data_IF_370755076050
#
_entry.id   IF_370755076050
#
_cell.length_a   1.000
_cell.length_b   1.000
_cell.length_c   1.000
_cell.angle_alpha   90.00
_cell.angle_beta   90.00
_cell.angle_gamma   90.00
#
_symmetry.space_group_name_H-M   'P 1'
#
loop_
_entity.id
_entity.type
_entity.pdbx_description
1 polymer ?
2 non-polymer ?
3 non-polymer ?
4 water ?
#
# COMPACT_ATOMS: atom_id res chain seq x y z
N UNK A 8 4.09 -9.04 -26.24
CA UNK A 8 4.90 -10.12 -25.55
C UNK A 8 5.93 -9.54 -24.60
N UNK A 9 5.48 -8.78 -23.58
CA UNK A 9 6.42 -8.06 -22.71
C UNK A 9 7.24 -8.97 -21.82
N UNK A 10 8.51 -8.67 -21.60
CA UNK A 10 9.29 -9.35 -20.58
C UNK A 10 9.34 -8.45 -19.32
N UNK A 11 10.13 -8.88 -18.34
CA UNK A 11 10.18 -8.20 -17.05
C UNK A 11 10.91 -6.88 -17.21
N UNK A 12 11.63 -6.73 -18.34
CA UNK A 12 12.53 -5.61 -18.55
C UNK A 12 12.03 -4.78 -19.72
N UNK A 13 10.75 -4.93 -20.04
CA UNK A 13 10.09 -4.17 -21.09
C UNK A 13 9.46 -3.00 -20.36
N UNK A 14 9.83 -1.77 -20.79
CA UNK A 14 9.22 -0.58 -20.17
C UNK A 14 7.68 -0.67 -20.28
N UNK A 15 7.00 -0.03 -19.33
CA UNK A 15 5.58 0.02 -19.26
C UNK A 15 5.21 1.47 -18.97
N UNK A 16 4.23 1.95 -19.71
CA UNK A 16 3.51 3.17 -19.44
C UNK A 16 2.41 2.86 -18.42
N UNK A 17 2.65 3.28 -17.16
CA UNK A 17 1.72 3.10 -16.06
C UNK A 17 1.06 4.45 -15.84
N UNK A 18 -0.16 4.58 -16.36
CA UNK A 18 -0.87 5.86 -16.40
C UNK A 18 -0.06 6.76 -17.29
N UNK A 19 0.26 7.97 -16.82
CA UNK A 19 1.17 8.85 -17.55
C UNK A 19 2.64 8.74 -17.06
N UNK A 20 2.97 7.69 -16.33
CA UNK A 20 4.34 7.49 -15.88
C UNK A 20 5.06 6.38 -16.65
N UNK A 21 6.22 6.68 -17.25
CA UNK A 21 7.09 5.64 -17.85
C UNK A 21 7.90 4.87 -16.80
N UNK A 22 7.74 3.55 -16.80
CA UNK A 22 8.51 2.67 -15.96
C UNK A 22 9.54 1.94 -16.82
N UNK A 23 10.74 1.72 -16.27
CA UNK A 23 11.81 1.07 -17.06
C UNK A 23 11.65 -0.44 -17.13
N UNK A 24 10.91 -1.01 -16.19
CA UNK A 24 10.83 -2.49 -16.05
C UNK A 24 9.60 -2.85 -15.28
N UNK A 25 9.29 -4.14 -15.15
CA UNK A 25 7.99 -4.54 -14.60
C UNK A 25 8.11 -5.19 -13.28
N UNK A 26 9.27 -4.96 -12.67
CA UNK A 26 9.58 -5.51 -11.37
C UNK A 26 9.38 -4.38 -10.35
N UNK A 27 8.22 -4.40 -9.69
CA UNK A 27 7.78 -3.37 -8.79
C UNK A 27 8.15 -3.73 -7.36
N UNK A 28 8.50 -2.71 -6.57
CA UNK A 28 8.71 -2.87 -5.14
C UNK A 28 7.38 -2.64 -4.40
N UNK A 29 6.88 -3.71 -3.80
CA UNK A 29 5.64 -3.68 -2.99
C UNK A 29 5.75 -2.72 -1.79
N UNK A 30 4.63 -2.12 -1.37
CA UNK A 30 4.61 -1.37 -0.12
C UNK A 30 5.05 -2.26 1.10
N UNK A 31 6.01 -1.78 1.89
CA UNK A 31 6.52 -2.59 3.01
C UNK A 31 6.69 -1.72 4.25
N UNK A 32 5.75 -1.82 5.17
CA UNK A 32 5.90 -1.25 6.50
C UNK A 32 7.19 -1.82 7.10
N UNK A 33 8.10 -0.95 7.54
CA UNK A 33 9.38 -1.35 8.20
C UNK A 33 9.57 -0.71 9.57
N UNK A 34 8.69 0.22 9.94
CA UNK A 34 8.73 0.84 11.26
C UNK A 34 10.14 1.29 11.69
N UNK A 35 10.79 2.10 10.86
CA UNK A 35 12.09 2.65 11.18
C UNK A 35 12.00 4.12 11.37
N UNK A 36 10.80 4.68 11.56
CA UNK A 36 10.71 6.13 11.81
C UNK A 36 10.11 6.49 13.19
N UNK A 37 10.89 6.29 14.28
CA UNK A 37 10.39 6.56 15.63
C UNK A 37 9.63 7.86 15.79
N UNK A 38 10.07 8.95 15.18
CA UNK A 38 9.38 10.22 15.31
C UNK A 38 8.37 10.49 14.16
N UNK A 39 8.19 9.44 13.33
CA UNK A 39 7.29 9.44 12.17
C UNK A 39 7.73 10.38 11.00
N UNK A 40 8.97 10.87 11.06
CA UNK A 40 9.53 11.77 10.07
C UNK A 40 10.61 11.02 9.29
N UNK A 41 10.46 10.86 7.97
CA UNK A 41 11.54 10.10 7.29
C UNK A 41 12.85 10.87 7.24
N UNK A 42 13.98 10.16 7.31
CA UNK A 42 15.29 10.86 7.28
C UNK A 42 16.31 10.18 6.39
N UNK A 43 17.55 10.59 6.59
CA UNK A 43 18.65 10.10 5.75
C UNK A 43 18.70 8.59 5.63
N UNK A 44 18.28 7.90 6.67
CA UNK A 44 18.25 6.44 6.59
C UNK A 44 17.17 5.92 5.57
N UNK A 45 16.02 6.60 5.46
CA UNK A 45 15.08 6.28 4.37
C UNK A 45 15.67 6.64 3.00
N UNK A 46 16.32 7.81 2.87
CA UNK A 46 17.00 8.21 1.61
C UNK A 46 17.88 7.09 1.13
N UNK A 47 18.63 6.51 2.07
CA UNK A 47 19.48 5.37 1.72
C UNK A 47 18.68 4.12 1.35
N UNK A 48 17.72 3.73 2.19
CA UNK A 48 17.00 2.49 1.97
C UNK A 48 16.26 2.53 0.62
N UNK A 49 15.56 3.62 0.34
CA UNK A 49 14.82 3.66 -0.94
C UNK A 49 15.71 3.90 -2.15
N UNK A 50 16.75 4.73 -1.97
CA UNK A 50 17.80 4.89 -2.97
C UNK A 50 18.43 3.58 -3.42
N UNK A 51 18.61 2.66 -2.48
CA UNK A 51 19.27 1.42 -2.84
C UNK A 51 18.38 0.61 -3.72
N UNK A 52 17.08 0.80 -3.57
CA UNK A 52 16.09 0.09 -4.36
C UNK A 52 15.52 0.90 -5.57
N UNK A 53 16.14 2.05 -5.92
CA UNK A 53 15.73 2.89 -7.05
C UNK A 53 15.65 2.23 -8.43
N UNK A 54 16.32 1.11 -8.66
CA UNK A 54 16.20 0.34 -9.93
C UNK A 54 14.80 -0.33 -10.17
N UNK A 55 13.95 -0.35 -9.15
CA UNK A 55 12.58 -0.92 -9.24
C UNK A 55 11.83 -0.12 -10.30
N UNK A 56 11.05 -0.83 -11.15
CA UNK A 56 10.17 -0.21 -12.15
C UNK A 56 9.36 0.92 -11.51
N UNK A 57 8.80 0.64 -10.36
CA UNK A 57 8.23 1.62 -9.46
C UNK A 57 8.49 1.19 -8.01
N UNK A 58 8.82 2.13 -7.13
CA UNK A 58 8.74 1.83 -5.72
C UNK A 58 7.41 2.28 -5.13
N UNK A 59 6.72 1.40 -4.40
CA UNK A 59 5.56 1.80 -3.65
C UNK A 59 6.00 1.83 -2.19
N UNK A 60 5.80 2.98 -1.52
CA UNK A 60 6.37 3.22 -0.21
C UNK A 60 5.66 2.37 0.84
N UNK A 61 6.30 2.22 2.01
CA UNK A 61 5.65 1.71 3.18
C UNK A 61 4.34 2.50 3.35
N UNK A 62 3.28 1.84 3.83
CA UNK A 62 2.02 2.53 4.20
C UNK A 62 2.32 3.75 5.07
N UNK A 63 1.82 4.91 4.68
CA UNK A 63 2.06 6.13 5.45
C UNK A 63 0.76 6.76 6.01
N UNK A 64 0.71 7.02 7.32
CA UNK A 64 -0.49 7.51 8.02
C UNK A 64 -0.87 8.90 7.56
N UNK A 65 -2.11 9.06 7.13
CA UNK A 65 -2.53 10.37 6.63
C UNK A 65 -2.84 11.39 7.79
N UNK A 66 -3.04 10.87 9.01
CA UNK A 66 -3.42 11.69 10.18
C UNK A 66 -3.03 11.01 11.54
N UNK A 67 -2.94 11.79 12.63
CA UNK A 67 -2.74 11.16 13.95
C UNK A 67 -3.73 10.00 14.18
N UNK A 68 -5.02 10.17 13.89
CA UNK A 68 -5.98 9.09 14.21
C UNK A 68 -5.90 7.93 13.22
N UNK A 69 -5.07 8.07 12.17
CA UNK A 69 -4.98 7.12 11.08
C UNK A 69 -4.15 5.90 11.47
N UNK A 70 -3.41 6.09 12.57
CA UNK A 70 -2.36 5.21 13.03
C UNK A 70 -2.83 3.98 13.83
N UNK A 71 -2.28 2.83 13.47
CA UNK A 71 -2.44 1.63 14.28
C UNK A 71 -1.09 1.08 14.75
N UNK A 72 0.01 1.56 14.15
CA UNK A 72 1.37 1.01 14.36
C UNK A 72 2.40 2.12 14.62
N UNK A 73 3.06 2.07 15.79
CA UNK A 73 4.02 3.13 16.14
C UNK A 73 5.31 2.90 15.35
N UNK A 74 6.08 3.99 15.20
CA UNK A 74 7.33 4.03 14.45
C UNK A 74 7.14 4.02 12.90
N UNK A 75 5.91 4.22 12.44
CA UNK A 75 5.59 4.32 11.04
C UNK A 75 5.35 5.79 10.70
N UNK A 76 5.68 6.20 9.47
CA UNK A 76 5.79 7.57 9.13
C UNK A 76 4.43 8.15 8.79
N UNK A 77 4.37 9.49 8.73
CA UNK A 77 3.14 10.19 8.45
C UNK A 77 3.31 11.13 7.27
N UNK A 78 2.23 11.76 6.86
CA UNK A 78 2.27 12.75 5.82
C UNK A 78 1.21 13.80 6.13
N UNK A 79 1.09 14.16 7.40
CA UNK A 79 0.12 15.17 7.85
C UNK A 79 0.77 16.48 8.40
N UNK A 80 2.09 16.48 8.67
CA UNK A 80 2.82 17.68 9.18
C UNK A 80 3.86 18.24 8.19
N UNK A 81 4.33 19.49 8.44
CA UNK A 81 5.35 20.11 7.60
C UNK A 81 6.67 19.37 7.72
N UNK A 82 7.03 18.95 8.94
CA UNK A 82 8.31 18.25 9.11
C UNK A 82 8.32 16.87 8.42
N UNK A 83 7.23 16.13 8.50
CA UNK A 83 7.06 14.87 7.73
C UNK A 83 7.22 15.08 6.20
N UNK A 84 6.58 16.09 5.65
CA UNK A 84 6.64 16.39 4.22
C UNK A 84 8.06 16.67 3.81
N UNK A 85 8.78 17.52 4.55
CA UNK A 85 10.23 17.75 4.28
C UNK A 85 11.10 16.50 4.40
N UNK A 86 10.78 15.63 5.33
CA UNK A 86 11.57 14.39 5.38
C UNK A 86 11.32 13.55 4.10
N UNK A 87 10.07 13.47 3.70
CA UNK A 87 9.66 12.71 2.52
C UNK A 87 10.28 13.32 1.25
N UNK A 88 10.30 14.64 1.19
CA UNK A 88 10.91 15.33 0.08
C UNK A 88 12.39 14.94 -0.04
N UNK A 89 13.11 14.86 1.08
CA UNK A 89 14.50 14.33 1.07
C UNK A 89 14.59 12.91 0.50
N UNK A 90 13.69 12.05 0.92
CA UNK A 90 13.63 10.68 0.38
C UNK A 90 13.31 10.66 -1.14
N UNK A 91 12.29 11.41 -1.54
CA UNK A 91 11.89 11.44 -2.94
C UNK A 91 13.03 11.98 -3.81
N UNK A 92 13.82 12.90 -3.29
CA UNK A 92 14.84 13.51 -4.13
C UNK A 92 15.92 12.45 -4.34
N UNK A 93 16.17 11.70 -3.28
CA UNK A 93 17.21 10.72 -3.31
C UNK A 93 16.79 9.57 -4.25
N UNK A 94 15.51 9.18 -4.25
CA UNK A 94 15.02 8.20 -5.22
C UNK A 94 15.23 8.75 -6.65
N UNK A 95 14.89 10.01 -6.89
CA UNK A 95 15.09 10.61 -8.21
C UNK A 95 16.59 10.70 -8.63
N UNK A 96 17.47 11.14 -7.73
CA UNK A 96 18.88 11.20 -8.07
C UNK A 96 19.50 9.81 -8.39
N UNK A 97 18.88 8.74 -7.94
CA UNK A 97 19.30 7.37 -8.29
C UNK A 97 18.45 6.72 -9.42
N UNK A 98 17.62 7.55 -10.05
CA UNK A 98 16.90 7.22 -11.30
C UNK A 98 15.53 6.51 -11.18
N UNK A 99 14.93 6.53 -9.98
CA UNK A 99 13.69 5.77 -9.72
C UNK A 99 12.46 6.64 -9.65
N UNK A 100 11.33 5.98 -9.41
CA UNK A 100 10.00 6.59 -9.31
C UNK A 100 9.41 5.97 -8.03
N UNK A 101 8.65 6.75 -7.29
CA UNK A 101 8.14 6.33 -6.00
C UNK A 101 6.72 6.82 -5.85
N UNK A 102 5.89 5.99 -5.28
CA UNK A 102 4.47 6.35 -5.08
C UNK A 102 4.27 6.31 -3.60
N UNK A 103 3.56 7.28 -3.04
CA UNK A 103 3.26 7.23 -1.62
C UNK A 103 1.97 6.42 -1.33
N UNK A 104 2.04 5.41 -0.44
CA UNK A 104 0.87 4.63 -0.10
C UNK A 104 0.12 5.31 1.08
N UNK A 105 -1.10 5.77 0.83
CA UNK A 105 -1.90 6.54 1.80
C UNK A 105 -2.75 5.62 2.69
N UNK A 106 -2.52 5.70 4.01
CA UNK A 106 -3.01 4.70 5.00
C UNK A 106 -3.89 5.35 6.06
N UNK A 107 -5.04 4.72 6.28
CA UNK A 107 -5.83 4.92 7.48
C UNK A 107 -6.10 3.49 8.02
N UNK A 108 -5.71 3.17 9.27
CA UNK A 108 -5.90 1.83 9.80
C UNK A 108 -7.36 1.53 10.21
N UNK A 109 -8.16 2.54 10.45
CA UNK A 109 -9.54 2.27 10.85
C UNK A 109 -9.54 1.60 12.19
N UNK A 110 -10.24 0.48 12.28
CA UNK A 110 -10.43 -0.22 13.57
C UNK A 110 -9.20 -1.07 13.97
N UNK A 111 -8.17 -1.14 13.12
CA UNK A 111 -6.95 -1.88 13.49
C UNK A 111 -6.02 -0.88 14.20
N UNK A 112 -6.45 -0.49 15.39
CA UNK A 112 -5.78 0.49 16.22
C UNK A 112 -6.23 0.27 17.69
N UNK A 113 -5.78 1.18 18.56
CA UNK A 113 -5.94 1.07 19.98
C UNK A 113 -5.75 2.46 20.57
N UNK A 114 -6.49 2.74 21.65
CA UNK A 114 -6.35 3.97 22.41
C UNK A 114 -4.89 4.34 22.78
N UNK A 115 -4.07 3.35 23.14
CA UNK A 115 -2.64 3.57 23.42
C UNK A 115 -1.81 4.21 22.28
N UNK A 116 -2.13 3.89 21.02
CA UNK A 116 -1.44 4.51 19.84
C UNK A 116 -2.19 5.79 19.33
N UNK A 117 -3.51 5.82 19.47
CA UNK A 117 -4.30 6.99 19.19
C UNK A 117 -3.79 8.26 19.97
N UNK A 118 -4.04 9.47 19.41
CA UNK A 118 -3.63 10.68 20.16
C UNK A 118 -4.72 11.07 21.19
N UNK A 119 -4.28 11.50 22.37
CA UNK A 119 -5.17 11.81 23.50
C UNK A 119 -6.16 10.68 23.79
N UNK A 120 -5.73 9.45 23.45
CA UNK A 120 -6.36 8.26 23.95
C UNK A 120 -7.70 8.02 23.33
N UNK A 121 -7.93 8.70 22.20
CA UNK A 121 -9.18 8.62 21.42
C UNK A 121 -9.56 7.20 20.97
N UNK A 122 -10.86 6.93 20.83
CA UNK A 122 -11.27 5.62 20.34
C UNK A 122 -10.94 5.48 18.84
N UNK A 123 -10.47 4.29 18.41
CA UNK A 123 -10.38 4.06 16.95
C UNK A 123 -11.74 4.19 16.26
N UNK A 124 -11.69 4.57 14.98
CA UNK A 124 -12.88 4.87 14.17
C UNK A 124 -13.04 3.84 13.06
N UNK A 125 -14.28 3.59 12.63
CA UNK A 125 -14.53 2.55 11.64
C UNK A 125 -15.92 2.71 11.02
N UNK A 126 -16.27 1.95 9.95
CA UNK A 126 -17.68 2.03 9.47
C UNK A 126 -18.69 1.62 10.53
N UNK A 127 -18.37 0.55 11.26
CA UNK A 127 -19.29 -0.02 12.26
C UNK A 127 -18.55 -0.32 13.54
N UNK A 128 -19.26 -0.30 14.67
CA UNK A 128 -18.64 -0.45 16.00
C UNK A 128 -18.34 -1.95 16.34
N UNK A 129 -17.49 -2.57 15.54
CA UNK A 129 -17.16 -4.02 15.60
C UNK A 129 -15.66 -4.18 15.82
N UNK A 130 -15.29 -4.92 16.85
CA UNK A 130 -13.90 -5.17 17.20
C UNK A 130 -13.34 -6.15 16.17
N UNK A 131 -12.10 -5.94 15.75
CA UNK A 131 -11.44 -6.91 14.87
C UNK A 131 -11.00 -8.08 15.75
N UNK A 132 -11.80 -9.17 15.74
CA UNK A 132 -11.54 -10.36 16.59
C UNK A 132 -10.16 -10.92 16.30
N UNK A 133 -9.33 -11.07 17.35
CA UNK A 133 -7.99 -11.64 17.16
C UNK A 133 -6.99 -10.75 16.42
N UNK A 134 -7.25 -9.44 16.31
CA UNK A 134 -6.25 -8.61 15.62
C UNK A 134 -5.37 -7.86 16.60
N UNK A 135 -4.09 -7.74 16.24
CA UNK A 135 -3.11 -7.03 17.06
C UNK A 135 -2.56 -5.78 16.30
N UNK A 136 -2.38 -4.68 17.01
CA UNK A 136 -1.65 -3.60 16.45
C UNK A 136 -0.30 -3.49 17.19
N UNK A 137 0.50 -2.47 16.88
CA UNK A 137 1.79 -2.36 17.50
C UNK A 137 1.88 -1.06 18.27
N UNK A 138 2.19 -1.21 19.55
CA UNK A 138 1.95 -0.20 20.55
C UNK A 138 3.22 0.18 21.33
N UNK A 139 3.36 1.47 21.63
CA UNK A 139 4.35 1.84 22.62
C UNK A 139 3.70 2.05 23.99
N UNK A 140 3.99 1.15 24.94
CA UNK A 140 3.47 1.22 26.32
C UNK A 140 4.02 2.43 27.13
N UNK A 141 3.36 2.79 28.23
CA UNK A 141 3.74 4.04 28.95
C UNK A 141 5.20 4.02 29.42
N UNK A 142 5.68 2.82 29.72
CA UNK A 142 7.02 2.56 30.21
C UNK A 142 8.07 2.59 29.09
N UNK A 143 7.67 2.92 27.85
CA UNK A 143 8.59 3.13 26.75
C UNK A 143 8.92 1.87 25.95
N UNK A 144 8.57 0.70 26.48
CA UNK A 144 8.67 -0.53 25.68
C UNK A 144 7.55 -0.49 24.60
N UNK A 145 7.54 -1.48 23.70
CA UNK A 145 6.67 -1.48 22.52
C UNK A 145 6.38 -2.92 22.13
N UNK A 146 5.18 -3.19 21.61
CA UNK A 146 4.88 -4.57 21.24
C UNK A 146 3.51 -4.68 20.66
N UNK A 147 3.22 -5.87 20.14
CA UNK A 147 1.91 -6.23 19.69
C UNK A 147 0.91 -6.25 20.87
N UNK A 148 -0.33 -5.87 20.58
CA UNK A 148 -1.36 -5.61 21.58
C UNK A 148 -2.72 -5.79 20.89
N UNK A 149 -3.71 -6.36 21.57
CA UNK A 149 -5.02 -6.48 20.87
C UNK A 149 -5.64 -5.16 20.43
N UNK A 150 -6.26 -5.15 19.26
CA UNK A 150 -6.99 -3.95 18.86
C UNK A 150 -8.26 -3.79 19.73
N UNK A 151 -8.66 -2.54 20.01
CA UNK A 151 -9.90 -2.26 20.78
C UNK A 151 -11.15 -2.18 19.88
N UNK A 152 -12.30 -1.96 20.50
CA UNK A 152 -13.57 -1.77 19.84
C UNK A 152 -13.66 -0.32 19.35
N UNK A 153 -13.87 -0.14 18.03
CA UNK A 153 -13.93 1.22 17.46
C UNK A 153 -15.33 1.82 17.67
N UNK A 154 -15.47 3.14 17.47
CA UNK A 154 -16.81 3.74 17.28
C UNK A 154 -17.13 3.82 15.78
N UNK A 155 -18.40 3.75 15.43
CA UNK A 155 -18.86 3.97 14.07
C UNK A 155 -18.73 5.44 13.75
N UNK A 156 -18.08 5.79 12.64
CA UNK A 156 -18.10 7.20 12.17
C UNK A 156 -19.53 7.72 11.97
N UNK A 157 -19.78 8.97 12.38
CA UNK A 157 -21.06 9.61 12.08
C UNK A 157 -21.05 9.83 10.57
N UNK A 158 -22.24 9.73 9.94
CA UNK A 158 -22.42 10.06 8.52
C UNK A 158 -21.73 11.40 8.19
N UNK A 159 -21.87 12.40 9.07
CA UNK A 159 -21.22 13.71 8.85
C UNK A 159 -19.70 13.79 9.07
N UNK A 160 -19.07 12.71 9.56
CA UNK A 160 -17.59 12.76 9.78
C UNK A 160 -16.81 12.24 8.56
N UNK A 161 -17.48 11.49 7.72
CA UNK A 161 -16.84 10.93 6.54
C UNK A 161 -16.08 11.95 5.62
N UNK A 162 -16.71 13.12 5.29
CA UNK A 162 -15.96 14.16 4.52
C UNK A 162 -14.65 14.64 5.17
N UNK A 163 -14.60 14.73 6.49
CA UNK A 163 -13.36 15.15 7.17
C UNK A 163 -12.23 14.16 6.86
N UNK A 164 -12.59 12.86 6.82
CA UNK A 164 -11.66 11.80 6.50
C UNK A 164 -11.21 11.83 5.03
N UNK A 165 -12.17 12.04 4.12
CA UNK A 165 -11.87 12.25 2.72
C UNK A 165 -10.90 13.46 2.56
N UNK A 166 -11.11 14.50 3.36
CA UNK A 166 -10.27 15.69 3.31
C UNK A 166 -8.86 15.42 3.82
N UNK A 167 -8.75 14.55 4.81
CA UNK A 167 -7.43 14.10 5.31
C UNK A 167 -6.60 13.39 4.22
N UNK A 168 -7.26 12.55 3.42
CA UNK A 168 -6.60 11.92 2.27
C UNK A 168 -6.23 12.96 1.21
N UNK A 169 -7.14 13.90 0.94
CA UNK A 169 -6.87 14.95 -0.02
C UNK A 169 -5.66 15.77 0.38
N UNK A 170 -5.62 16.11 1.66
CA UNK A 170 -4.53 16.94 2.14
C UNK A 170 -3.21 16.10 2.21
N UNK A 171 -3.29 14.80 2.50
CA UNK A 171 -2.10 13.98 2.36
C UNK A 171 -1.62 13.89 0.90
N UNK A 172 -2.56 13.88 -0.04
CA UNK A 172 -2.15 13.89 -1.44
C UNK A 172 -1.53 15.23 -1.83
N UNK A 173 -2.05 16.32 -1.29
CA UNK A 173 -1.41 17.61 -1.52
C UNK A 173 -0.01 17.69 -0.96
N UNK A 174 0.25 17.18 0.24
CA UNK A 174 1.64 17.17 0.70
C UNK A 174 2.54 16.25 -0.15
N UNK A 175 1.99 15.11 -0.60
CA UNK A 175 2.70 14.21 -1.48
C UNK A 175 3.09 14.92 -2.80
N UNK A 176 2.16 15.65 -3.43
CA UNK A 176 2.47 16.26 -4.71
C UNK A 176 3.58 17.26 -4.51
N UNK A 177 3.48 18.01 -3.42
CA UNK A 177 4.49 19.05 -3.13
C UNK A 177 5.84 18.43 -2.83
N UNK A 178 5.84 17.32 -2.09
CA UNK A 178 7.13 16.62 -1.82
C UNK A 178 7.78 15.97 -3.05
N UNK A 179 7.11 15.96 -4.19
CA UNK A 179 7.75 15.46 -5.44
C UNK A 179 7.37 13.98 -5.79
N UNK A 180 6.45 13.34 -5.04
CA UNK A 180 6.08 11.95 -5.36
C UNK A 180 5.58 11.84 -6.81
N UNK A 181 6.03 10.78 -7.49
CA UNK A 181 5.52 10.44 -8.81
C UNK A 181 4.02 10.09 -8.82
N UNK A 182 3.55 9.42 -7.75
CA UNK A 182 2.16 8.93 -7.74
C UNK A 182 1.70 8.74 -6.31
N UNK A 183 0.41 8.50 -6.09
CA UNK A 183 -0.09 8.02 -4.81
C UNK A 183 -0.80 6.71 -5.00
N UNK A 184 -0.72 5.82 -3.99
CA UNK A 184 -1.50 4.59 -3.93
C UNK A 184 -2.48 4.67 -2.72
N UNK A 185 -3.79 4.64 -3.00
CA UNK A 185 -4.79 4.40 -1.96
C UNK A 185 -4.71 2.94 -1.45
N UNK A 186 -4.39 2.82 -0.16
CA UNK A 186 -4.38 1.53 0.50
C UNK A 186 -5.80 1.19 0.82
N UNK A 187 -6.28 0.11 0.21
CA UNK A 187 -7.56 -0.51 0.59
C UNK A 187 -7.36 -2.01 0.72
N UNK A 188 -6.14 -2.43 1.01
CA UNK A 188 -5.81 -3.86 1.02
C UNK A 188 -5.90 -4.58 2.39
N UNK A 189 -5.45 -3.97 3.46
CA UNK A 189 -5.48 -4.77 4.70
C UNK A 189 -5.12 -3.94 5.91
N UNK A 190 -5.93 -4.07 6.96
CA UNK A 190 -5.75 -3.29 8.16
C UNK A 190 -5.82 -1.86 7.70
N UNK A 191 -6.97 -1.52 7.09
CA UNK A 191 -7.24 -0.16 6.60
C UNK A 191 -8.71 0.21 6.51
N UNK A 192 -9.03 1.43 6.86
CA UNK A 192 -10.40 1.98 6.87
C UNK A 192 -11.22 1.86 5.56
N UNK A 193 -10.55 1.91 4.38
CA UNK A 193 -11.39 1.81 3.16
C UNK A 193 -11.82 0.34 2.90
N UNK A 194 -10.97 -0.63 3.24
CA UNK A 194 -11.36 -2.05 3.07
C UNK A 194 -12.52 -2.36 4.06
N UNK A 195 -12.55 -1.72 5.23
CA UNK A 195 -13.58 -1.97 6.22
C UNK A 195 -14.95 -1.53 5.69
N UNK A 196 -15.00 -0.37 5.03
CA UNK A 196 -16.20 0.04 4.30
C UNK A 196 -16.65 -0.91 3.23
N UNK A 197 -15.69 -1.46 2.49
CA UNK A 197 -15.97 -2.35 1.38
C UNK A 197 -16.61 -3.72 1.75
N UNK A 198 -16.13 -4.38 2.81
CA UNK A 198 -16.52 -5.77 3.12
C UNK A 198 -17.85 -5.84 3.89
N UNK A 199 -18.67 -6.85 3.59
CA UNK A 199 -19.98 -7.04 4.30
C UNK A 199 -19.81 -7.27 5.78
N UNK A 200 -18.74 -7.99 6.14
CA UNK A 200 -18.46 -8.35 7.54
C UNK A 200 -18.23 -7.17 8.45
N UNK A 201 -17.54 -6.14 7.95
CA UNK A 201 -17.16 -5.02 8.80
C UNK A 201 -18.04 -3.83 8.63
N UNK A 202 -18.80 -3.81 7.54
CA UNK A 202 -19.68 -2.68 7.29
C UNK A 202 -21.19 -3.01 7.43
N UNK A 203 -21.77 -2.61 8.55
CA UNK A 203 -23.17 -2.93 8.85
C UNK A 203 -23.96 -1.60 8.83
N UNK A 204 -23.39 -0.58 8.14
CA UNK A 204 -24.03 0.77 8.07
C UNK A 204 -25.37 0.78 7.30
N UNK A 205 -26.22 1.71 7.71
CA UNK A 205 -27.57 1.89 7.15
C UNK A 205 -27.73 3.28 6.55
N UNK A 206 -26.69 4.12 6.62
CA UNK A 206 -26.69 5.35 5.82
C UNK A 206 -26.32 5.05 4.34
N UNK A 207 -26.06 6.06 3.51
CA UNK A 207 -25.61 5.80 2.13
C UNK A 207 -24.18 5.16 2.05
N UNK A 208 -23.57 4.83 3.19
CA UNK A 208 -22.21 4.29 3.17
C UNK A 208 -22.20 2.79 3.45
N UNK A 209 -23.38 2.20 3.64
CA UNK A 209 -23.55 0.76 3.82
C UNK A 209 -24.83 0.22 3.18
N UNK A 210 -24.89 -1.11 3.05
CA UNK A 210 -26.02 -1.85 2.49
C UNK A 210 -25.53 -2.42 1.18
N UNK A 211 -25.92 -1.79 0.08
CA UNK A 211 -25.52 -2.20 -1.26
C UNK A 211 -24.00 -2.21 -1.55
N UNK A 212 -23.68 -2.85 -2.67
CA UNK A 212 -22.40 -2.72 -3.32
C UNK A 212 -22.10 -1.22 -3.53
N UNK A 213 -23.03 -0.49 -4.15
CA UNK A 213 -22.79 0.90 -4.52
C UNK A 213 -22.59 1.77 -3.26
N UNK A 214 -23.27 1.47 -2.17
CA UNK A 214 -23.04 2.18 -0.91
C UNK A 214 -21.72 1.81 -0.20
N UNK A 215 -21.39 0.52 -0.14
CA UNK A 215 -20.14 0.13 0.52
C UNK A 215 -18.89 0.74 -0.19
N UNK A 216 -19.02 0.92 -1.51
CA UNK A 216 -17.97 1.46 -2.34
C UNK A 216 -17.82 2.96 -2.36
N UNK A 217 -18.83 3.69 -1.87
CA UNK A 217 -18.94 5.17 -2.04
C UNK A 217 -17.81 5.94 -1.35
N UNK A 218 -17.48 5.49 -0.13
CA UNK A 218 -16.45 6.18 0.64
C UNK A 218 -15.07 6.00 -0.04
N UNK A 219 -14.70 4.74 -0.32
CA UNK A 219 -13.45 4.47 -1.05
C UNK A 219 -13.40 5.22 -2.40
N UNK A 220 -14.53 5.32 -3.10
CA UNK A 220 -14.51 6.04 -4.40
C UNK A 220 -14.37 7.53 -4.21
N UNK A 221 -14.93 8.06 -3.15
CA UNK A 221 -14.65 9.48 -2.82
C UNK A 221 -13.19 9.70 -2.46
N UNK A 222 -12.51 8.73 -1.83
CA UNK A 222 -11.11 8.95 -1.45
C UNK A 222 -10.32 8.99 -2.71
N UNK A 223 -10.64 8.10 -3.64
CA UNK A 223 -9.95 8.04 -4.91
C UNK A 223 -10.12 9.35 -5.69
N UNK A 224 -11.34 9.89 -5.74
CA UNK A 224 -11.62 11.10 -6.53
C UNK A 224 -10.93 12.32 -5.90
N UNK A 225 -10.95 12.35 -4.59
CA UNK A 225 -10.21 13.36 -3.84
C UNK A 225 -8.68 13.33 -4.18
N UNK A 226 -8.07 12.17 -4.17
CA UNK A 226 -6.63 12.14 -4.48
C UNK A 226 -6.38 12.33 -5.98
N UNK A 227 -7.32 11.90 -6.80
CA UNK A 227 -7.16 12.16 -8.25
C UNK A 227 -7.32 13.65 -8.61
N UNK A 228 -8.03 14.42 -7.81
CA UNK A 228 -8.05 15.89 -8.09
C UNK A 228 -6.69 16.47 -7.90
N UNK A 229 -5.87 15.93 -6.99
CA UNK A 229 -4.52 16.42 -6.77
C UNK A 229 -3.52 15.84 -7.78
N UNK A 230 -3.57 14.53 -8.07
CA UNK A 230 -2.52 13.93 -8.88
C UNK A 230 -2.87 13.78 -10.31
N UNK A 231 -4.17 13.88 -10.61
CA UNK A 231 -4.71 13.36 -11.87
C UNK A 231 -4.87 11.83 -11.70
N UNK A 232 -5.97 11.28 -12.24
CA UNK A 232 -6.19 9.85 -12.11
C UNK A 232 -5.05 9.08 -12.76
N UNK A 233 -4.39 9.68 -13.75
CA UNK A 233 -3.35 8.92 -14.46
C UNK A 233 -2.05 8.84 -13.64
N UNK A 234 -2.11 9.31 -12.39
CA UNK A 234 -0.97 9.21 -11.48
C UNK A 234 -1.43 8.62 -10.12
N UNK A 235 -2.59 7.98 -10.14
CA UNK A 235 -3.14 7.40 -8.90
C UNK A 235 -3.30 5.89 -9.08
N UNK A 236 -2.97 5.13 -8.03
CA UNK A 236 -3.35 3.68 -8.06
C UNK A 236 -4.14 3.33 -6.83
N UNK A 237 -4.62 2.10 -6.77
CA UNK A 237 -5.27 1.62 -5.57
C UNK A 237 -4.90 0.14 -5.30
N UNK A 238 -4.68 -0.20 -4.04
CA UNK A 238 -4.39 -1.57 -3.68
C UNK A 238 -5.63 -2.25 -3.10
N UNK A 239 -5.99 -3.41 -3.63
CA UNK A 239 -7.23 -4.11 -3.22
C UNK A 239 -6.87 -5.52 -2.86
N UNK A 240 -7.61 -6.13 -1.93
CA UNK A 240 -7.38 -7.55 -1.64
C UNK A 240 -8.64 -8.42 -1.70
N UNK A 241 -9.30 -8.48 -2.89
CA UNK A 241 -10.50 -9.34 -2.90
C UNK A 241 -10.15 -10.75 -2.48
N UNK A 242 -11.06 -11.39 -1.77
CA UNK A 242 -10.95 -12.80 -1.31
C UNK A 242 -10.16 -12.94 -0.01
N UNK A 243 -9.38 -11.91 0.38
CA UNK A 243 -8.66 -11.94 1.65
C UNK A 243 -9.56 -11.63 2.80
N UNK A 244 -9.26 -12.32 3.91
CA UNK A 244 -10.01 -12.19 5.15
C UNK A 244 -9.08 -12.10 6.37
N UNK A 245 -8.24 -11.05 6.36
CA UNK A 245 -7.23 -10.82 7.39
C UNK A 245 -7.73 -9.84 8.45
N UNK A 246 -7.06 -9.80 9.62
CA UNK A 246 -7.40 -8.90 10.71
C UNK A 246 -8.88 -8.93 11.05
N UNK A 247 -9.45 -10.13 10.97
CA UNK A 247 -10.84 -10.37 11.33
C UNK A 247 -11.90 -9.81 10.39
N UNK A 248 -11.51 -9.27 9.24
CA UNK A 248 -12.47 -8.83 8.24
C UNK A 248 -13.04 -10.06 7.52
N UNK A 249 -14.33 -10.03 7.20
CA UNK A 249 -14.94 -11.09 6.39
C UNK A 249 -15.78 -10.39 5.33
N UNK A 250 -16.03 -11.04 4.19
CA UNK A 250 -16.78 -10.40 3.10
C UNK A 250 -17.59 -11.48 2.39
N UNK A 251 -18.87 -11.20 2.15
CA UNK A 251 -19.75 -12.15 1.49
C UNK A 251 -19.69 -11.99 -0.03
N UNK A 252 -19.30 -10.79 -0.47
CA UNK A 252 -19.41 -10.39 -1.87
C UNK A 252 -18.08 -9.92 -2.50
N UNK A 253 -16.93 -10.64 -2.29
CA UNK A 253 -15.67 -10.08 -2.76
C UNK A 253 -15.56 -10.01 -4.30
N UNK A 254 -16.13 -10.97 -5.02
CA UNK A 254 -16.09 -10.96 -6.47
C UNK A 254 -16.92 -9.82 -7.07
N UNK A 255 -18.13 -9.61 -6.58
CA UNK A 255 -19.01 -8.57 -7.16
C UNK A 255 -18.49 -7.15 -6.88
N UNK A 256 -17.88 -6.96 -5.73
CA UNK A 256 -17.31 -5.66 -5.39
C UNK A 256 -16.04 -5.42 -6.22
N UNK A 257 -15.19 -6.44 -6.33
CA UNK A 257 -14.06 -6.33 -7.28
C UNK A 257 -14.50 -5.93 -8.71
N UNK A 258 -15.53 -6.56 -9.26
CA UNK A 258 -16.06 -6.22 -10.61
C UNK A 258 -16.65 -4.85 -10.68
N UNK A 259 -17.40 -4.48 -9.68
CA UNK A 259 -17.91 -3.12 -9.60
C UNK A 259 -16.82 -2.03 -9.50
N UNK A 260 -15.90 -2.19 -8.55
CA UNK A 260 -14.79 -1.20 -8.45
C UNK A 260 -13.95 -1.18 -9.73
N UNK A 261 -13.68 -2.33 -10.31
CA UNK A 261 -12.92 -2.31 -11.58
C UNK A 261 -13.61 -1.47 -12.65
N UNK A 262 -14.95 -1.55 -12.74
CA UNK A 262 -15.69 -0.81 -13.78
C UNK A 262 -15.69 0.65 -13.39
N UNK A 263 -15.71 0.93 -12.08
CA UNK A 263 -15.86 2.30 -11.60
C UNK A 263 -14.55 3.09 -11.80
N UNK A 264 -13.47 2.37 -11.61
CA UNK A 264 -12.16 2.95 -11.59
C UNK A 264 -11.68 2.99 -13.01
N UNK A 265 -12.11 1.98 -13.80
CA UNK A 265 -11.87 2.03 -15.26
C UNK A 265 -12.48 3.30 -15.90
N UNK A 266 -13.71 3.70 -15.51
CA UNK A 266 -14.31 4.90 -16.16
C UNK A 266 -13.47 6.10 -15.81
N UNK A 267 -13.06 6.18 -14.54
CA UNK A 267 -12.25 7.26 -14.02
C UNK A 267 -10.85 7.40 -14.64
N UNK A 268 -10.40 6.43 -15.44
CA UNK A 268 -9.03 6.52 -16.02
C UNK A 268 -7.85 6.32 -15.03
N UNK A 269 -8.07 5.63 -13.92
CA UNK A 269 -6.99 5.29 -12.97
C UNK A 269 -5.77 4.63 -13.60
N UNK A 270 -4.59 4.98 -13.13
CA UNK A 270 -3.40 4.37 -13.63
C UNK A 270 -3.37 2.85 -13.45
N UNK A 271 -3.75 2.36 -12.26
CA UNK A 271 -3.66 0.93 -12.02
C UNK A 271 -4.50 0.43 -10.88
N UNK A 272 -4.72 -0.89 -10.89
CA UNK A 272 -5.26 -1.59 -9.77
C UNK A 272 -4.11 -2.50 -9.37
N UNK A 273 -3.92 -2.65 -8.06
CA UNK A 273 -2.84 -3.47 -7.54
C UNK A 273 -3.45 -4.51 -6.56
N UNK A 274 -3.38 -5.81 -6.90
CA UNK A 274 -3.98 -6.90 -6.07
C UNK A 274 -2.95 -7.59 -5.24
N UNK A 275 -3.21 -7.71 -3.94
CA UNK A 275 -2.34 -8.56 -3.13
C UNK A 275 -3.06 -9.89 -3.05
N UNK A 276 -2.44 -10.91 -3.59
CA UNK A 276 -3.10 -12.20 -3.84
C UNK A 276 -3.43 -13.08 -2.62
N UNK A 277 -4.44 -13.97 -2.77
CA UNK A 277 -4.87 -14.90 -1.73
C UNK A 277 -3.80 -15.82 -1.12
N UNK A 278 -2.91 -16.46 -1.90
CA UNK A 278 -2.20 -17.61 -1.23
C UNK A 278 -1.03 -17.17 -0.30
N UNK A 284 -7.75 -19.46 0.56
CA UNK A 284 -9.01 -19.07 -0.08
C UNK A 284 -8.72 -18.43 -1.45
N UNK A 285 -8.44 -19.27 -2.44
CA UNK A 285 -7.96 -18.89 -3.79
C UNK A 285 -8.99 -18.25 -4.81
N UNK A 286 -8.45 -17.56 -5.84
CA UNK A 286 -9.27 -16.86 -6.83
C UNK A 286 -10.10 -17.83 -7.68
N UNK A 287 -11.33 -17.44 -8.05
CA UNK A 287 -12.08 -18.32 -8.97
C UNK A 287 -11.45 -18.31 -10.34
N UNK A 288 -11.61 -19.40 -11.11
CA UNK A 288 -11.06 -19.46 -12.46
C UNK A 288 -11.81 -18.40 -13.25
N UNK A 289 -11.16 -17.77 -14.20
CA UNK A 289 -11.89 -16.68 -14.87
C UNK A 289 -11.74 -15.32 -14.17
N UNK A 290 -11.45 -15.29 -12.86
CA UNK A 290 -11.30 -13.96 -12.19
C UNK A 290 -10.24 -13.06 -12.89
N UNK A 291 -9.05 -13.57 -13.17
CA UNK A 291 -7.98 -12.73 -13.77
C UNK A 291 -8.34 -12.24 -15.17
N UNK A 292 -8.90 -13.14 -15.97
CA UNK A 292 -9.36 -12.79 -17.31
C UNK A 292 -10.48 -11.74 -17.30
N UNK A 293 -11.40 -11.85 -16.33
CA UNK A 293 -12.44 -10.83 -16.18
C UNK A 293 -11.87 -9.46 -15.83
N UNK A 294 -10.93 -9.40 -14.86
CA UNK A 294 -10.33 -8.13 -14.44
C UNK A 294 -9.67 -7.45 -15.65
N UNK A 295 -8.89 -8.21 -16.40
CA UNK A 295 -8.25 -7.70 -17.60
C UNK A 295 -9.29 -7.06 -18.57
N UNK A 296 -10.49 -7.66 -18.67
CA UNK A 296 -11.53 -7.14 -19.60
C UNK A 296 -12.22 -5.91 -19.01
N UNK A 297 -12.50 -5.95 -17.71
CA UNK A 297 -13.17 -4.82 -17.07
C UNK A 297 -12.30 -3.58 -16.83
N UNK A 298 -10.99 -3.75 -16.69
CA UNK A 298 -10.11 -2.63 -16.37
C UNK A 298 -9.00 -2.56 -17.38
N UNK A 299 -8.93 -1.44 -18.10
CA UNK A 299 -7.98 -1.29 -19.20
C UNK A 299 -6.61 -0.67 -18.83
N UNK A 300 -6.48 -0.11 -17.64
CA UNK A 300 -5.18 0.43 -17.22
C UNK A 300 -4.24 -0.69 -16.76
N UNK A 301 -3.29 -0.34 -15.91
CA UNK A 301 -2.26 -1.28 -15.40
C UNK A 301 -2.82 -2.24 -14.36
N UNK A 302 -2.50 -3.51 -14.51
CA UNK A 302 -2.84 -4.42 -13.47
C UNK A 302 -1.56 -4.97 -12.89
N UNK A 303 -1.41 -4.82 -11.57
CA UNK A 303 -0.24 -5.28 -10.86
C UNK A 303 -0.73 -6.40 -9.90
N UNK A 304 -0.02 -7.52 -9.86
CA UNK A 304 -0.38 -8.55 -8.90
C UNK A 304 0.79 -8.78 -7.99
N UNK A 305 0.50 -9.20 -6.78
CA UNK A 305 1.57 -9.42 -5.81
C UNK A 305 1.24 -10.63 -4.97
N UNK A 306 2.25 -11.41 -4.60
CA UNK A 306 2.01 -12.56 -3.68
C UNK A 306 2.88 -13.72 -4.07
N UNK A 307 4.04 -13.81 -3.40
CA UNK A 307 4.96 -14.92 -3.58
C UNK A 307 5.48 -15.13 -4.99
N UNK A 308 5.62 -14.04 -5.76
CA UNK A 308 6.14 -14.19 -7.10
C UNK A 308 7.64 -14.41 -7.12
N UNK A 309 8.08 -15.14 -8.14
CA UNK A 309 9.48 -15.14 -8.53
C UNK A 309 9.55 -14.79 -10.01
N UNK A 310 10.73 -14.84 -10.60
CA UNK A 310 10.88 -14.38 -11.97
C UNK A 310 9.96 -15.09 -12.97
N UNK A 311 9.94 -16.45 -12.94
CA UNK A 311 9.14 -17.26 -13.87
C UNK A 311 7.63 -17.17 -13.69
N UNK A 312 7.19 -17.12 -12.44
CA UNK A 312 5.76 -16.95 -12.22
C UNK A 312 5.31 -15.54 -12.67
N UNK A 313 6.18 -14.54 -12.50
CA UNK A 313 5.86 -13.19 -12.97
C UNK A 313 5.79 -13.13 -14.48
N UNK A 314 6.81 -13.67 -15.15
CA UNK A 314 6.73 -13.85 -16.62
C UNK A 314 5.43 -14.50 -17.06
N UNK A 315 4.99 -15.54 -16.35
CA UNK A 315 3.76 -16.29 -16.80
C UNK A 315 2.55 -15.42 -16.79
N UNK A 316 2.45 -14.50 -15.82
CA UNK A 316 1.33 -13.56 -15.82
C UNK A 316 1.35 -12.50 -16.93
N UNK A 317 2.54 -12.05 -17.31
CA UNK A 317 2.73 -11.26 -18.53
C UNK A 317 2.32 -12.08 -19.77
N UNK A 318 2.82 -13.31 -19.89
CA UNK A 318 2.42 -14.18 -21.04
C UNK A 318 0.93 -14.44 -21.09
N UNK A 319 0.31 -14.56 -19.92
CA UNK A 319 -1.13 -14.78 -19.82
C UNK A 319 -1.97 -13.65 -20.33
N UNK A 320 -1.35 -12.47 -20.40
CA UNK A 320 -2.10 -11.23 -20.57
C UNK A 320 -3.08 -10.96 -19.44
N UNK A 321 -2.70 -11.34 -18.22
CA UNK A 321 -3.54 -11.01 -17.06
C UNK A 321 -2.89 -9.96 -16.12
N UNK A 322 -1.61 -9.66 -16.28
CA UNK A 322 -0.95 -8.56 -15.54
C UNK A 322 -0.15 -7.73 -16.52
N UNK A 323 0.02 -6.46 -16.20
CA UNK A 323 1.03 -5.64 -16.90
C UNK A 323 2.38 -5.61 -16.09
N UNK A 324 2.33 -5.76 -14.78
CA UNK A 324 3.56 -5.75 -13.97
C UNK A 324 3.31 -6.52 -12.72
N UNK A 325 4.41 -6.91 -12.05
CA UNK A 325 4.32 -7.72 -10.85
C UNK A 325 5.13 -7.15 -9.71
N UNK A 326 4.52 -7.07 -8.52
CA UNK A 326 5.20 -6.47 -7.41
C UNK A 326 5.81 -7.54 -6.53
N UNK A 327 6.87 -7.18 -5.81
CA UNK A 327 7.54 -8.17 -4.96
C UNK A 327 7.81 -7.55 -3.62
N UNK A 328 7.54 -8.28 -2.53
CA UNK A 328 7.75 -7.67 -1.20
C UNK A 328 9.05 -8.09 -0.55
N UNK A 329 8.96 -9.22 0.12
CA UNK A 329 10.09 -9.78 0.88
C UNK A 329 11.36 -9.93 0.02
N UNK A 330 11.25 -10.39 -1.25
CA UNK A 330 12.48 -10.36 -2.06
C UNK A 330 13.12 -8.94 -2.27
N UNK A 331 12.33 -7.88 -2.24
CA UNK A 331 12.90 -6.51 -2.31
C UNK A 331 13.45 -6.01 -0.96
N UNK A 332 12.97 -6.59 0.14
CA UNK A 332 13.56 -6.31 1.46
C UNK A 332 15.00 -6.79 1.47
N UNK A 333 15.18 -8.02 0.98
CA UNK A 333 16.47 -8.74 0.97
C UNK A 333 17.35 -8.49 -0.25
N UNK A 334 16.77 -7.97 -1.33
CA UNK A 334 17.56 -7.65 -2.55
C UNK A 334 17.35 -6.26 -3.12
N UNK A 335 18.23 -5.30 -2.77
CA UNK A 335 18.08 -3.93 -3.32
C UNK A 335 18.19 -3.88 -4.85
N UNK A 336 18.89 -4.85 -5.45
CA UNK A 336 18.96 -4.91 -6.92
C UNK A 336 18.22 -6.10 -7.48
N UNK A 337 17.04 -6.35 -6.94
CA UNK A 337 16.19 -7.43 -7.39
C UNK A 337 16.03 -7.57 -8.90
N UNK A 338 15.67 -6.46 -9.61
CA UNK A 338 15.43 -6.64 -11.07
C UNK A 338 16.65 -7.14 -11.80
N UNK A 339 17.84 -6.75 -11.33
CA UNK A 339 19.08 -7.20 -11.98
C UNK A 339 19.35 -8.69 -11.69
N UNK A 340 18.99 -9.12 -10.50
CA UNK A 340 19.10 -10.52 -10.13
C UNK A 340 18.21 -11.39 -10.99
N UNK A 341 17.04 -10.88 -11.32
CA UNK A 341 16.15 -11.61 -12.26
C UNK A 341 16.71 -11.71 -13.67
N UNK A 342 17.32 -10.63 -14.14
CA UNK A 342 17.96 -10.58 -15.46
C UNK A 342 19.05 -11.61 -15.58
N UNK A 343 19.93 -11.66 -14.59
CA UNK A 343 21.04 -12.61 -14.58
C UNK A 343 20.66 -14.03 -14.14
N UNK A 344 19.48 -14.21 -13.51
CA UNK A 344 19.16 -15.47 -12.81
C UNK A 344 20.08 -15.73 -11.61
N UNK A 345 20.51 -14.65 -10.95
CA UNK A 345 21.39 -14.77 -9.82
C UNK A 345 20.58 -15.17 -8.60
N UNK A 346 21.24 -15.86 -7.68
CA UNK A 346 20.62 -16.28 -6.44
C UNK A 346 20.25 -15.03 -5.61
N UNK A 347 19.08 -15.10 -4.96
CA UNK A 347 18.63 -14.03 -4.08
C UNK A 347 19.17 -14.13 -2.65
N UNK A 348 19.45 -12.98 -2.01
CA UNK A 348 19.72 -12.96 -0.58
C UNK A 348 18.50 -13.45 0.11
N UNK A 349 18.69 -14.07 1.27
CA UNK A 349 17.57 -14.59 2.06
C UNK A 349 17.03 -13.52 3.01
N UNK A 350 15.70 -13.25 3.01
CA UNK A 350 15.16 -12.31 3.96
C UNK A 350 15.30 -12.82 5.39
N UNK A 351 15.50 -11.90 6.32
CA UNK A 351 15.55 -12.18 7.74
C UNK A 351 14.30 -11.57 8.40
N UNK A 352 13.23 -12.39 8.55
CA UNK A 352 11.98 -11.89 9.19
C UNK A 352 12.16 -11.19 10.53
N UNK A 353 13.24 -11.51 11.27
CA UNK A 353 13.41 -10.94 12.60
C UNK A 353 13.82 -9.47 12.57
N UNK A 354 14.20 -8.93 11.40
CA UNK A 354 14.45 -7.45 11.31
C UNK A 354 13.56 -6.77 10.27
N UNK A 355 12.46 -7.43 9.92
CA UNK A 355 11.45 -6.79 9.10
C UNK A 355 10.96 -5.47 9.69
N UNK A 356 10.75 -5.40 11.02
CA UNK A 356 10.16 -4.23 11.72
C UNK A 356 11.00 -3.62 12.83
N UNK A 357 11.02 -2.30 12.91
CA UNK A 357 11.75 -1.63 13.96
C UNK A 357 13.25 -1.69 13.80
N UNK A 358 13.94 -1.02 14.74
CA UNK A 358 15.38 -0.97 14.73
C UNK A 358 15.88 0.18 13.87
N UNK A 359 17.01 -0.06 13.21
CA UNK A 359 17.64 0.97 12.38
C UNK A 359 18.34 0.27 11.19
N UNK A 360 19.61 0.57 10.90
CA UNK A 360 20.25 0.06 9.66
C UNK A 360 20.30 -1.45 9.45
N UNK A 361 20.26 -2.24 10.52
CA UNK A 361 20.58 -3.67 10.45
C UNK A 361 19.34 -4.37 9.90
N UNK A 362 19.47 -5.26 8.91
CA UNK A 362 18.28 -5.81 8.19
C UNK A 362 17.45 -4.79 7.37
N UNK A 363 18.09 -3.69 7.00
CA UNK A 363 17.40 -2.57 6.37
C UNK A 363 18.26 -2.10 5.19
N UNK A 364 19.42 -1.47 5.47
CA UNK A 364 20.30 -0.95 4.43
C UNK A 364 21.52 -1.81 4.20
N UNK A 365 21.50 -3.00 4.81
CA UNK A 365 22.69 -3.84 4.84
C UNK A 365 22.62 -5.15 4.09
N UNK A 366 21.51 -5.46 3.41
CA UNK A 366 21.56 -6.60 2.49
C UNK A 366 22.35 -6.15 1.23
N UNK A 367 23.30 -6.96 0.75
CA UNK A 367 24.20 -6.46 -0.30
C UNK A 367 23.69 -6.60 -1.76
N UNK A 368 24.19 -5.74 -2.66
CA UNK A 368 24.06 -5.90 -4.13
C UNK A 368 24.95 -6.98 -4.67
N UNK A 369 24.60 -7.50 -5.85
CA UNK A 369 25.50 -8.32 -6.68
C UNK A 369 26.88 -7.66 -6.84
N UNK A 370 27.94 -8.46 -6.90
CA UNK A 370 29.21 -7.92 -7.31
C UNK A 370 29.48 -8.43 -8.72
N UNK A 371 29.59 -7.49 -9.65
CA UNK A 371 29.75 -7.89 -11.05
C UNK A 371 31.20 -7.99 -11.41
N UNK A 372 32.06 -7.70 -10.46
CA UNK A 372 33.48 -7.73 -10.69
C UNK A 372 34.10 -6.44 -11.16
N UNK A 373 33.28 -5.38 -11.34
CA UNK A 373 33.70 -4.13 -11.95
C UNK A 373 33.37 -2.95 -11.09
N UNK A 374 32.16 -2.93 -10.53
CA UNK A 374 31.72 -1.82 -9.72
C UNK A 374 32.61 -1.66 -8.53
N UNK A 375 32.99 -0.43 -8.20
CA UNK A 375 33.79 -0.15 -7.00
C UNK A 375 33.10 0.90 -6.20
N UNK A 376 33.15 0.76 -4.87
CA UNK A 376 32.82 1.89 -3.96
C UNK A 376 34.05 2.56 -3.32
#
# INVERSE_FOLDING_TARGET
>A
MPDTSFSNPGLFTPLQLGSLSLPNRVIMAPLTRSRTPDSVPGRLQQIYYGQRASAGLIISEATNISPTARGYVYTPGIWTDAQEAGWKGVVEAVHAKGGRIALQLWHVGRVSHELVQPDGQQPVAPSALKAEGAECFVEFEDGTAGLHPTSTPRALETDEIPGIVEDYRQAAQRAKRAGFDMVEVHAAAACLPNQFLATGTNRRTDQYGGSIENRARFPLEVVDAVAEVFGPERVGIRLTPFLELFGLTDDEPEAMAFYLAGELDRRGLAYLHFNEPDWIGGDITYPEGFREQMRQRFKGGLIYCGNYDAGRAQARLDDNTADAVAFGRPFIANPDLPERFRLGAALNEPDPSTFYGGAEVGYTDYPFLDNGHDRLG
#
